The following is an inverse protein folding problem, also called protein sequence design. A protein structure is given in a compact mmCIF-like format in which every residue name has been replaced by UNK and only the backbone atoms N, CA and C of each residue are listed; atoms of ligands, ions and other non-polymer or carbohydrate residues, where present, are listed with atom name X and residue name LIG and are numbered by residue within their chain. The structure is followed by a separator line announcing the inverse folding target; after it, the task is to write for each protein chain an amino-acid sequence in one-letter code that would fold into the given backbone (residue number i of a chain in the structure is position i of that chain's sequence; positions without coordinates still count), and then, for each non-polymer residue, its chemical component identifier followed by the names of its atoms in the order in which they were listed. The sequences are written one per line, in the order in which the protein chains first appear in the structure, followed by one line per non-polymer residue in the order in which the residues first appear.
data_IF_523967422508
#
_entry.id   IF_523967422508
#
_cell.length_a   1.000
_cell.length_b   1.000
_cell.length_c   1.000
_cell.angle_alpha   90.00
_cell.angle_beta   90.00
_cell.angle_gamma   90.00
#
_symmetry.space_group_name_H-M   'P 1'
#
loop_
_entity.id
_entity.type
_entity.pdbx_description
1 polymer ?
#
# COMPACT_ATOMS: atom_id res chain seq x y z
N UNK A 1 -6.24 34.58 17.52
CA UNK A 1 -5.65 33.66 16.92
C UNK A 1 -6.04 32.48 17.81
N UNK A 2 -6.78 31.36 17.69
CA UNK A 2 -6.37 30.17 18.02
C UNK A 2 -5.90 29.30 17.33
N UNK A 3 -4.75 28.36 17.93
CA UNK A 3 -3.75 27.59 17.32
C UNK A 3 -4.59 26.13 17.32
N UNK A 4 -5.34 26.02 16.24
CA UNK A 4 -6.11 24.80 16.27
C UNK A 4 -4.51 23.96 15.78
N UNK A 5 -4.44 22.85 17.23
CA UNK A 5 -3.94 21.80 17.63
C UNK A 5 -4.49 20.78 16.77
N UNK A 6 -3.36 20.30 15.46
CA UNK A 6 -3.83 19.49 15.43
C UNK A 6 -3.64 18.27 16.14
N UNK A 7 -4.91 17.60 16.67
CA UNK A 7 -4.32 15.70 17.16
C UNK A 7 -3.17 15.27 16.72
N UNK A 8 -2.15 15.02 17.42
CA UNK A 8 -0.92 14.23 16.28
C UNK A 8 -0.83 13.19 16.86
N UNK A 9 -0.87 12.35 16.22
CA UNK A 9 -0.43 10.37 16.26
C UNK A 9 1.04 10.78 17.29
N UNK A 10 1.03 11.14 18.72
CA UNK A 10 2.57 11.40 18.83
C UNK A 10 2.66 9.89 19.75
N UNK A 11 2.73 8.51 19.54
CA UNK A 11 2.25 7.69 20.35
C UNK A 11 2.82 6.70 19.38
N UNK A 12 3.96 5.66 19.92
CA UNK A 12 3.93 4.74 19.39
C UNK A 12 5.20 4.84 17.94
N UNK A 13 5.00 3.44 17.36
CA UNK A 13 6.29 3.45 16.03
C UNK A 13 6.66 4.63 15.41
N UNK A 14 5.20 5.19 14.97
CA UNK A 14 5.48 6.71 14.36
C UNK A 14 6.41 7.49 15.09
N UNK A 15 6.52 7.69 16.51
CA UNK A 15 6.67 8.37 17.49
C UNK A 15 8.87 8.28 17.61
N UNK A 16 8.79 6.49 17.55
CA UNK A 16 9.92 6.11 16.98
C UNK A 16 10.89 6.61 16.08
N UNK A 17 10.01 6.11 14.45
CA UNK A 17 11.17 6.19 13.53
C UNK A 17 11.26 7.51 13.32
N UNK A 18 9.97 8.96 14.12
CA UNK A 18 10.50 10.35 13.81
C UNK A 18 11.37 10.88 14.74
N UNK A 19 11.73 9.90 15.78
CA UNK A 19 12.72 10.02 17.33
C UNK A 19 13.87 9.51 16.05
N UNK A 20 14.14 8.54 15.99
CA UNK A 20 14.77 8.32 15.23
C UNK A 20 15.41 8.87 13.97
N UNK A 21 15.00 9.64 13.33
CA UNK A 21 15.31 10.39 12.25
C UNK A 21 15.86 11.62 12.45
N UNK A 22 14.90 12.43 13.81
CA UNK A 22 15.41 13.54 14.11
C UNK A 22 16.93 13.39 14.71
N UNK A 23 17.41 12.23 15.34
CA UNK A 23 18.75 12.02 16.02
C UNK A 23 19.66 11.64 15.54
N UNK A 24 19.51 10.88 13.83
CA UNK A 24 20.26 10.48 13.16
C UNK A 24 20.75 11.41 12.02
N UNK A 25 19.23 12.51 11.75
CA UNK A 25 19.73 13.51 10.00
C UNK A 25 20.79 13.85 9.75
N UNK A 26 21.81 14.21 10.40
CA UNK A 26 22.96 14.46 10.22
C UNK A 26 23.96 13.54 9.71
N UNK A 27 23.62 12.01 10.41
CA UNK A 27 24.57 11.20 9.57
C UNK A 27 24.07 10.28 8.08
N UNK A 28 22.81 10.58 7.70
CA UNK A 28 21.83 10.28 6.54
C UNK A 28 21.73 11.41 5.57
N UNK A 29 21.67 11.12 4.37
CA UNK A 29 21.33 11.92 3.26
C UNK A 29 19.95 11.60 2.66
N UNK A 30 18.99 12.32 2.85
CA UNK A 30 17.65 12.33 2.16
C UNK A 30 17.75 12.93 1.06
N UNK A 31 16.60 12.50 0.24
CA UNK A 31 16.19 13.07 -1.20
C UNK A 31 14.94 12.87 -1.93
N UNK A 32 13.99 14.14 -1.86
CA UNK A 32 12.83 13.79 -2.87
C UNK A 32 13.37 13.90 -4.27
N UNK A 33 13.05 12.61 -4.68
CA UNK A 33 13.37 12.52 -6.62
C UNK A 33 11.96 12.24 -7.18
N UNK A 34 11.04 14.06 -8.04
CA UNK A 34 10.38 13.95 -8.81
C UNK A 34 10.45 13.12 -9.93
N UNK A 35 8.85 12.64 -10.15
CA UNK A 35 8.86 11.86 -11.34
C UNK A 35 8.70 13.03 -12.60
N UNK A 36 9.59 12.58 -13.57
CA UNK A 36 10.06 13.80 -14.55
C UNK A 36 8.02 14.11 -15.47
N UNK A 37 7.87 15.46 -15.33
CA UNK A 37 6.71 15.20 -15.69
C UNK A 37 5.65 15.75 -14.41
N UNK A 38 6.07 15.35 -13.53
CA UNK A 38 5.07 15.10 -12.55
C UNK A 38 4.56 16.14 -12.25
N UNK A 39 2.84 16.78 -12.03
CA UNK A 39 2.11 17.32 -11.52
C UNK A 39 1.63 17.75 -10.07
N UNK A 40 2.06 18.44 -9.09
CA UNK A 40 1.27 18.43 -8.04
C UNK A 40 -0.07 18.16 -7.69
N UNK A 41 -0.96 17.03 -6.86
CA UNK A 41 -1.85 17.10 -6.79
C UNK A 41 -2.45 18.26 -5.89
N UNK A 42 -4.10 18.68 -6.64
CA UNK A 42 -4.39 19.72 -5.78
C UNK A 42 -5.55 19.35 -4.76
N UNK A 43 -6.05 19.65 -3.75
CA UNK A 43 -6.98 19.21 -2.67
C UNK A 43 -8.37 18.82 -3.72
N UNK A 44 -8.61 17.55 -3.37
CA UNK A 44 -9.76 16.86 -4.08
C UNK A 44 -9.90 16.93 -5.81
N UNK A 45 -8.79 16.49 -5.96
CA UNK A 45 -8.53 16.67 -7.39
C UNK A 45 -7.36 15.26 -7.75
N UNK A 46 -7.23 14.69 -6.80
CA UNK A 46 -6.35 13.49 -6.85
C UNK A 46 -6.05 12.18 -5.71
N UNK A 47 -5.60 11.44 -6.11
CA UNK A 47 -5.05 10.03 -5.33
C UNK A 47 -3.79 10.08 -4.97
N UNK A 48 -3.32 9.76 -3.58
CA UNK A 48 -1.94 8.76 -3.67
C UNK A 48 -1.88 7.61 -3.37
N UNK A 49 -1.16 6.66 -3.60
CA UNK A 49 -0.33 6.15 -3.30
C UNK A 49 1.08 5.30 -3.03
N UNK A 50 1.36 4.77 -1.92
CA UNK A 50 2.73 4.70 -1.12
C UNK A 50 2.90 3.69 -1.49
N UNK A 51 4.61 3.24 -1.87
CA UNK A 51 5.10 1.59 -1.96
C UNK A 51 6.43 1.80 -1.89
N UNK A 52 6.78 0.86 -1.23
CA UNK A 52 8.37 0.52 -0.86
C UNK A 52 8.74 -0.15 -2.01
N UNK A 53 9.31 0.66 -2.54
CA UNK A 53 10.36 0.50 -3.89
C UNK A 53 11.60 -0.24 -3.81
N UNK A 54 12.30 0.65 -2.61
CA UNK A 54 13.65 -0.35 -2.22
C UNK A 54 14.05 -0.56 -0.88
N UNK A 55 14.46 -1.25 0.13
CA UNK A 55 14.97 -1.32 0.84
C UNK A 55 16.17 -2.71 0.98
N UNK A 56 17.52 -1.86 1.49
CA UNK A 56 18.65 -2.13 1.16
C UNK A 56 19.26 -2.45 2.86
N UNK A 57 20.34 -3.49 2.97
CA UNK A 57 21.20 -3.86 3.69
C UNK A 57 22.47 -3.53 3.21
N UNK A 58 23.35 -2.88 3.72
CA UNK A 58 24.84 -2.98 2.80
C UNK A 58 25.03 -4.50 3.77
N UNK A 59 25.29 -4.93 4.75
CA UNK A 59 25.55 -6.58 5.85
C UNK A 59 24.21 -6.91 5.40
N UNK A 60 24.00 -7.81 4.72
CA UNK A 60 23.36 -9.12 4.29
C UNK A 60 23.98 -10.09 4.89
N UNK A 61 24.45 -10.20 5.35
CA UNK A 61 25.25 -11.22 6.23
C UNK A 61 26.14 -11.00 7.48
N UNK A 62 26.15 -11.55 9.08
CA UNK A 62 26.81 -11.55 10.22
C UNK A 62 27.42 -12.84 10.64
N UNK A 63 28.14 -12.80 11.62
CA UNK A 63 28.38 -13.78 11.98
C UNK A 63 27.53 -15.10 12.64
N UNK A 64 26.46 -14.47 12.90
CA UNK A 64 25.09 -14.95 13.37
C UNK A 64 23.77 -15.71 12.87
N UNK A 65 24.39 -15.04 10.91
CA UNK A 65 23.54 -15.84 10.42
C UNK A 65 23.18 -14.42 9.21
N UNK A 66 22.32 -15.13 7.96
CA UNK A 66 21.89 -14.36 7.27
C UNK A 66 20.72 -13.17 7.64
N UNK A 67 21.06 -11.59 7.38
CA UNK A 67 20.59 -10.70 7.48
C UNK A 67 19.55 -10.31 6.69
N UNK A 68 17.97 -9.98 7.18
CA UNK A 68 17.27 -9.65 6.52
C UNK A 68 16.24 -8.54 6.33
N UNK A 69 16.38 -7.29 5.46
CA UNK A 69 15.65 -5.91 5.50
C UNK A 69 13.80 -6.56 5.79
N UNK A 70 13.54 -5.73 7.20
CA UNK A 70 11.91 -5.93 7.41
C UNK A 70 11.80 -4.32 7.05
N UNK A 71 10.41 -4.12 6.14
CA UNK A 71 10.69 -2.42 5.94
C UNK A 71 9.51 -2.51 6.34
N UNK A 72 9.04 -1.00 6.74
CA UNK A 72 7.82 -0.64 7.29
C UNK A 72 7.62 0.77 6.97
N UNK A 73 6.41 1.14 6.64
CA UNK A 73 6.11 2.48 5.82
C UNK A 73 4.57 2.82 5.93
N UNK A 74 4.63 4.10 6.39
CA UNK A 74 2.78 4.83 6.26
C UNK A 74 2.99 6.13 5.85
N UNK A 75 1.52 6.17 5.60
CA UNK A 75 1.25 7.67 5.17
C UNK A 75 -0.19 7.75 6.39
N UNK A 76 -0.10 8.96 6.50
CA UNK A 76 -0.85 9.55 7.55
C UNK A 76 -1.33 11.12 6.82
N UNK A 77 -2.83 11.43 6.94
CA UNK A 77 -3.66 12.28 6.24
C UNK A 77 -4.91 12.27 6.76
N UNK A 78 -5.64 13.70 6.50
CA UNK A 78 -6.87 13.96 6.82
C UNK A 78 -7.42 13.41 6.24
N UNK A 79 -9.21 12.42 6.96
CA UNK A 79 -9.74 11.55 6.20
C UNK A 79 -10.92 12.18 6.50
N UNK A 80 -12.04 12.04 5.54
CA UNK A 80 -13.48 12.53 5.88
C UNK A 80 -14.17 13.55 6.89
N UNK A 81 -12.93 14.40 7.51
CA UNK A 81 -13.21 15.72 8.67
C UNK A 81 -13.08 14.82 9.89
N UNK A 82 -12.24 13.64 9.15
CA UNK A 82 -12.21 13.08 11.00
C UNK A 82 -10.50 12.93 11.83
N UNK A 83 -9.90 14.04 11.17
CA UNK A 83 -8.36 14.30 11.64
C UNK A 83 -8.22 13.15 10.38
N UNK A 84 -6.19 13.35 11.23
CA UNK A 84 -5.07 12.33 10.67
C UNK A 84 -5.33 10.98 10.90
N UNK A 85 -5.39 10.14 9.81
CA UNK A 85 -5.62 8.91 9.94
C UNK A 85 -4.31 7.95 9.05
N UNK A 86 -3.69 7.16 10.03
CA UNK A 86 -2.29 6.78 9.57
C UNK A 86 -2.94 5.38 9.15
N UNK A 87 -2.34 4.86 7.83
CA UNK A 87 -2.87 3.77 6.96
C UNK A 87 -0.19 3.02 6.97
N UNK A 88 -0.28 1.93 7.95
CA UNK A 88 0.89 1.62 7.94
C UNK A 88 0.65 0.39 7.59
N UNK A 89 1.87 -0.02 6.87
CA UNK A 89 2.50 -1.53 6.45
C UNK A 89 3.49 -2.18 6.32
N UNK A 90 4.42 -3.35 6.55
CA UNK A 90 4.92 -3.71 6.59
C UNK A 90 5.20 -4.72 5.64
N UNK A 91 6.60 -4.83 4.83
CA UNK A 91 6.37 -6.12 4.14
C UNK A 91 7.41 -6.98 5.25
N UNK A 92 7.82 -8.22 3.81
CA UNK A 92 8.94 -9.09 4.01
C UNK A 92 9.36 -9.44 2.58
N UNK A 93 10.40 -10.27 2.70
CA UNK A 93 11.17 -11.13 1.44
C UNK A 93 10.11 -12.00 1.03
N UNK A 94 9.31 -12.42 0.11
CA UNK A 94 8.31 -13.40 -0.40
C UNK A 94 8.54 -14.55 0.34
N UNK A 95 7.48 -15.79 0.22
CA UNK A 95 7.58 -16.81 1.01
C UNK A 95 9.00 -17.85 1.30
N UNK A 96 9.81 -17.43 0.36
CA UNK A 96 11.73 -18.07 0.33
C UNK A 96 11.96 -16.84 0.48
N UNK A 97 13.14 -16.65 1.33
CA UNK A 97 14.04 -15.91 1.93
C UNK A 97 15.05 -15.91 1.27
N UNK A 98 14.89 -15.52 -0.51
CA UNK A 98 15.61 -15.98 -0.98
C UNK A 98 16.57 -15.10 -1.75
N UNK A 99 16.42 -13.81 -1.40
CA UNK A 99 16.98 -12.88 -1.55
C UNK A 99 17.50 -11.99 -0.16
N UNK A 100 18.70 -12.41 0.43
CA UNK A 100 19.49 -11.54 1.68
C UNK A 100 19.76 -10.27 0.65
N UNK A 101 19.30 -9.33 1.80
CA UNK A 101 19.31 -7.52 1.87
C UNK A 101 18.82 -6.68 0.96
N UNK A 102 17.75 -7.43 0.07
CA UNK A 102 16.76 -6.73 -0.62
C UNK A 102 15.49 -7.14 -0.60
N UNK A 103 14.23 -6.06 -0.74
CA UNK A 103 13.38 -5.74 -1.25
C UNK A 103 12.64 -4.67 -2.04
N UNK A 104 11.82 -4.85 -2.87
CA UNK A 104 10.95 -4.39 -3.99
C UNK A 104 10.04 -4.37 -4.36
N UNK A 105 9.29 -3.28 -4.90
CA UNK A 105 7.94 -2.81 -5.33
C UNK A 105 7.28 -3.85 -4.16
N UNK A 106 6.76 -3.30 -3.08
CA UNK A 106 5.31 -3.36 -2.38
C UNK A 106 4.68 -2.51 -2.27
N UNK A 107 3.22 -2.67 -2.37
CA UNK A 107 2.18 -1.73 -2.22
C UNK A 107 1.80 -1.25 -0.23
N UNK A 108 2.08 -0.22 -0.10
CA UNK A 108 2.03 0.11 1.32
C UNK A 108 0.68 0.71 2.02
N UNK A 109 -0.30 1.30 0.88
CA UNK A 109 -1.22 2.21 1.13
C UNK A 109 -2.01 1.61 0.16
N UNK A 110 -3.83 1.79 0.52
CA UNK A 110 -4.78 1.53 -1.07
C UNK A 110 -4.59 2.95 -1.64
N UNK A 111 -5.24 3.21 -2.54
CA UNK A 111 -4.90 4.17 -3.12
C UNK A 111 -6.30 5.39 -1.87
N UNK A 112 -5.56 6.52 -1.60
CA UNK A 112 -5.84 7.53 -0.60
C UNK A 112 -6.53 8.60 -1.42
N UNK A 113 -7.73 9.32 -1.30
CA UNK A 113 -8.34 10.40 -1.56
C UNK A 113 -7.25 11.34 -0.99
N UNK A 114 -6.54 12.42 -2.06
CA UNK A 114 -6.46 13.73 -1.26
C UNK A 114 -7.08 14.85 -1.03
N UNK A 115 -7.70 15.03 -0.09
CA UNK A 115 -8.39 16.35 0.22
C UNK A 115 -7.70 17.69 0.64
N UNK A 116 -6.71 17.74 0.89
CA UNK A 116 -5.94 18.99 1.42
C UNK A 116 -5.27 18.70 2.47
N UNK A 117 -4.54 19.28 3.37
CA UNK A 117 -3.47 19.27 4.45
C UNK A 117 -2.86 18.50 4.57
N UNK A 118 -1.82 17.99 5.29
CA UNK A 118 -0.51 17.59 5.15
C UNK A 118 -0.54 16.31 5.13
N UNK A 119 0.35 15.46 4.25
CA UNK A 119 0.35 13.96 3.90
C UNK A 119 1.87 13.67 4.90
N UNK A 120 1.79 13.38 6.07
CA UNK A 120 3.12 12.45 6.66
C UNK A 120 3.67 11.68 6.16
N UNK A 121 5.09 10.81 5.75
CA UNK A 121 4.78 9.71 5.48
C UNK A 121 6.18 9.32 5.82
N UNK A 122 5.94 8.21 6.71
CA UNK A 122 7.36 7.21 7.05
C UNK A 122 7.55 6.08 6.90
N UNK A 123 8.82 5.82 6.89
CA UNK A 123 9.12 4.64 6.71
C UNK A 123 10.54 4.60 7.68
N UNK A 124 10.82 2.99 7.76
CA UNK A 124 11.59 2.39 7.96
C UNK A 124 12.66 0.89 7.58
N UNK A 125 13.78 0.83 7.79
CA UNK A 125 14.41 -0.60 7.51
C UNK A 125 14.89 -1.09 9.08
N UNK A 126 14.07 -2.17 9.31
CA UNK A 126 14.43 -2.89 10.34
C UNK A 126 15.42 -4.44 9.81
N UNK A 127 16.33 -5.08 10.77
CA UNK A 127 16.87 -5.99 10.33
C UNK A 127 16.43 -7.45 11.25
N UNK A 128 15.90 -8.04 10.35
CA UNK A 128 15.10 -9.16 11.38
C UNK A 128 16.27 -10.53 10.81
N UNK A 129 16.19 -11.47 12.01
CA UNK A 129 16.70 -12.96 11.25
C UNK A 129 15.59 -13.82 11.50
N UNK A 130 15.50 -15.32 10.76
CA UNK A 130 14.28 -15.74 10.15
C UNK A 130 13.34 -16.63 11.11
N UNK A 131 13.73 -16.19 12.73
CA UNK A 131 12.66 -16.16 13.08
C UNK A 131 12.56 -15.08 14.45
N UNK A 132 12.14 -14.15 15.16
CA UNK A 132 11.58 -13.28 15.65
C UNK A 132 10.63 -12.58 15.73
N UNK A 133 10.17 -11.28 16.73
CA UNK A 133 8.95 -10.59 16.79
C UNK A 133 8.70 -9.89 15.31
N UNK A 134 9.73 -9.57 14.45
CA UNK A 134 9.19 -9.16 13.40
C UNK A 134 8.69 -10.30 12.80
N UNK A 135 8.64 -11.53 12.59
CA UNK A 135 7.93 -12.17 11.66
C UNK A 135 6.29 -12.19 12.17
N UNK A 136 6.25 -12.44 13.31
CA UNK A 136 4.91 -12.31 13.83
C UNK A 136 4.29 -11.00 13.78
N UNK A 137 5.15 -9.43 13.09
CA UNK A 137 4.47 -8.51 12.97
C UNK A 137 3.92 -8.56 11.80
N UNK A 138 4.75 -9.32 11.12
CA UNK A 138 4.67 -9.57 9.56
C UNK A 138 3.49 -9.92 9.06
N UNK A 139 3.24 -11.42 9.94
CA UNK A 139 1.80 -12.26 9.78
C UNK A 139 0.71 -11.67 10.25
N UNK A 140 0.50 -10.67 11.06
CA UNK A 140 0.16 -10.07 11.75
C UNK A 140 -1.04 -8.82 10.52
N UNK A 141 0.20 -8.48 9.96
CA UNK A 141 0.18 -6.90 9.14
C UNK A 141 -1.30 -7.63 8.19
N UNK A 142 -0.19 -8.97 7.54
CA UNK A 142 -0.30 -9.82 6.37
C UNK A 142 -2.00 -10.23 6.55
N UNK A 143 -2.30 -10.47 6.96
CA UNK A 143 -3.72 -11.27 7.52
C UNK A 143 -4.56 -9.99 7.61
N UNK A 144 -4.24 -8.47 7.76
CA UNK A 144 -5.37 -7.52 7.83
C UNK A 144 -5.26 -6.78 6.39
N UNK A 145 -4.23 -7.29 5.69
CA UNK A 145 -4.13 -6.32 3.80
C UNK A 145 -5.40 -6.62 3.52
N UNK A 146 -6.09 -7.67 3.46
CA UNK A 146 -7.36 -8.17 2.53
C UNK A 146 -8.43 -7.28 3.63
N UNK A 147 -8.03 -6.73 4.28
CA UNK A 147 -9.26 -5.77 5.41
C UNK A 147 -9.19 -3.92 5.13
N UNK A 148 -7.87 -3.52 4.62
CA UNK A 148 -7.74 -2.66 3.79
C UNK A 148 -8.45 -1.60 2.72
N UNK A 149 -9.58 -2.63 1.99
CA UNK A 149 -10.20 -2.38 1.04
C UNK A 149 -11.21 -1.34 1.20
N UNK A 150 -12.23 -0.83 0.53
CA UNK A 150 -13.13 0.07 0.62
C UNK A 150 -14.50 -0.26 1.41
N UNK A 151 -15.15 -0.30 1.89
CA UNK A 151 -15.02 1.88 2.16
C UNK A 151 -13.71 1.98 3.58
N UNK A 152 -13.42 2.87 3.19
CA UNK A 152 -11.97 3.65 3.69
C UNK A 152 -12.18 4.06 4.90
N UNK A 153 -13.23 4.06 5.45
CA UNK A 153 -13.49 4.47 6.83
C UNK A 153 -13.84 3.02 7.59
N UNK A 154 -13.79 2.13 7.13
CA UNK A 154 -13.64 0.93 7.44
C UNK A 154 -12.49 0.66 7.76
N UNK A 155 -11.56 1.09 6.70
CA UNK A 155 -9.91 0.70 6.33
C UNK A 155 -9.40 1.23 7.60
N UNK A 156 -10.05 2.80 7.91
CA UNK A 156 -9.55 3.35 8.79
C UNK A 156 -9.04 2.91 9.95
N UNK A 157 -10.19 2.30 10.69
CA UNK A 157 -10.50 1.66 12.00
C UNK A 157 -9.66 0.63 12.18
N UNK A 158 -9.89 -0.07 11.07
CA UNK A 158 -8.82 -1.53 11.00
C UNK A 158 -7.20 -1.06 11.13
N UNK A 159 -7.11 0.08 9.92
CA UNK A 159 -5.59 0.47 10.01
C UNK A 159 -4.89 1.36 11.75
N UNK A 160 -5.77 1.33 12.29
CA UNK A 160 -5.49 2.43 13.54
C UNK A 160 -5.42 1.31 14.67
N UNK A 161 -6.13 0.11 14.33
CA UNK A 161 -5.79 -0.69 15.68
C UNK A 161 -4.83 -1.97 15.38
N UNK A 162 -4.71 -2.44 14.18
CA UNK A 162 -3.08 -3.19 13.37
C UNK A 162 -1.78 -2.13 14.11
N UNK A 163 -1.86 -0.65 13.59
CA UNK A 163 -0.75 0.15 13.75
C UNK A 163 -0.87 0.19 15.21
N UNK A 164 -1.65 0.24 16.57
CA UNK A 164 -1.68 -0.06 18.41
C UNK A 164 -1.27 -1.01 18.55
N UNK A 165 -1.41 -1.94 17.55
CA UNK A 165 -1.32 -3.82 17.56
C UNK A 165 0.11 -3.88 17.47
N UNK A 166 0.88 -3.45 16.63
CA UNK A 166 2.00 -3.30 15.88
C UNK A 166 3.29 -2.52 16.73
N UNK A 167 2.64 -1.21 17.21
CA UNK A 167 3.10 -0.47 18.17
C UNK A 167 3.41 -1.48 19.56
N UNK A 168 3.24 -2.02 20.17
CA UNK A 168 3.02 -2.57 21.42
C UNK A 168 4.25 -3.98 20.90
N UNK A 169 4.21 -4.77 19.78
CA UNK A 169 4.77 -5.78 19.60
C UNK A 169 6.60 -5.13 19.17
N UNK A 170 6.49 -4.21 18.55
CA UNK A 170 7.99 -3.53 18.32
C UNK A 170 8.28 -3.30 19.77
N UNK A 171 7.64 -2.93 20.88
CA UNK A 171 8.16 -1.86 22.06
C UNK A 171 8.28 -3.10 22.69
N UNK A 172 7.67 -3.80 22.89
CA UNK A 172 8.29 -5.42 23.41
C UNK A 172 9.45 -6.57 22.69
N UNK A 173 9.81 -5.81 21.54
CA UNK A 173 10.94 -6.34 21.05
C UNK A 173 12.08 -5.89 20.94
N UNK A 174 12.03 -4.50 21.73
CA UNK A 174 12.94 -3.34 21.66
C UNK A 174 13.68 -3.42 20.35
N UNK A 175 13.36 -3.64 19.51
CA UNK A 175 13.92 -3.25 18.18
C UNK A 175 13.83 -2.22 17.59
N UNK A 176 15.33 -1.93 16.93
CA UNK A 176 15.28 -0.32 16.77
C UNK A 176 15.55 -0.17 15.12
N UNK A 177 15.27 0.70 14.74
CA UNK A 177 15.36 0.76 12.73
C UNK A 177 17.15 1.08 12.97
N UNK A 178 17.35 0.20 11.79
CA UNK A 178 18.78 0.73 10.89
C UNK A 178 18.71 2.01 10.18
N UNK A 179 16.99 2.34 9.73
CA UNK A 179 17.42 3.49 8.97
C UNK A 179 15.77 4.23 9.03
N UNK A 180 15.83 5.30 9.12
CA UNK A 180 14.24 6.14 9.03
C UNK A 180 14.05 6.72 8.38
N UNK A 181 12.73 7.15 7.67
CA UNK A 181 12.18 8.01 6.98
C UNK A 181 11.09 9.00 7.97
N UNK A 182 11.50 10.17 7.92
CA UNK A 182 10.05 10.74 8.12
C UNK A 182 10.11 12.25 7.25
N UNK A 183 8.82 12.37 6.42
CA UNK A 183 8.60 13.61 5.41
C UNK A 183 7.14 13.75 5.63
N UNK A 184 6.94 14.93 5.52
CA UNK A 184 5.93 15.98 5.38
C UNK A 184 6.04 16.72 4.01
N UNK A 185 4.48 16.37 3.04
CA UNK A 185 4.19 16.76 1.97
C UNK A 185 2.66 17.66 2.33
N UNK A 186 2.67 18.88 1.77
CA UNK A 186 1.66 19.46 1.77
C UNK A 186 0.79 20.09 -0.01
N UNK A 187 -0.38 20.43 0.34
CA UNK A 187 -1.23 21.38 -0.79
C UNK A 187 0.00 22.34 -1.13
N UNK A 188 -0.44 22.22 -2.53
CA UNK A 188 -0.08 23.36 -3.78
C UNK A 188 0.00 24.97 -2.98
N UNK A 189 0.17 25.89 -3.07
CA UNK A 189 0.23 27.41 -2.92
C UNK A 189 1.16 27.41 -1.07
N UNK A 190 1.38 26.39 -0.23
CA UNK A 190 1.83 26.65 0.73
C UNK A 190 3.60 26.36 0.68
N UNK A 191 4.23 26.86 1.58
CA UNK A 191 5.86 27.26 1.92
C UNK A 191 6.59 25.84 2.25
N UNK A 192 6.12 24.25 1.99
CA UNK A 192 6.30 23.13 1.69
C UNK A 192 6.43 22.18 0.44
N UNK A 193 6.68 21.12 0.56
CA UNK A 193 6.91 20.16 -0.49
C UNK A 193 5.76 19.94 -1.09
N UNK A 194 4.79 20.32 -2.33
CA UNK A 194 3.36 20.16 -2.77
C UNK A 194 3.51 17.93 -2.89
N UNK A 195 2.66 17.94 -2.54
CA UNK A 195 2.13 15.99 -3.22
C UNK A 195 1.85 16.05 -4.54
N UNK A 196 2.93 15.38 -4.71
CA UNK A 196 3.09 14.86 -6.30
C UNK A 196 4.23 13.74 -6.13
N UNK A 197 4.09 13.12 -7.67
CA UNK A 197 4.47 11.56 -8.02
C UNK A 197 6.15 11.76 -7.81
N UNK A 198 6.83 10.53 -7.09
CA UNK A 198 7.86 10.56 -6.99
C UNK A 198 8.46 9.47 -6.18
N UNK A 199 9.86 9.90 -5.91
CA UNK A 199 10.51 8.49 -4.84
C UNK A 199 11.68 9.71 -3.75
N UNK A 200 10.79 9.21 -2.24
CA UNK A 200 11.33 9.79 -1.44
C UNK A 200 12.85 8.53 -0.97
N UNK A 201 14.12 8.80 -0.86
CA UNK A 201 15.21 7.97 -0.79
C UNK A 201 16.09 8.66 0.91
N UNK A 202 16.26 7.58 1.17
CA UNK A 202 17.13 7.98 2.70
C UNK A 202 18.32 6.97 2.25
N UNK A 203 19.54 7.42 2.63
CA UNK A 203 20.89 6.87 2.35
C UNK A 203 21.68 7.09 3.81
N UNK A 204 22.23 6.19 4.31
CA UNK A 204 22.69 5.94 5.55
C UNK A 204 24.41 6.08 5.11
N UNK A 205 24.37 7.42 4.47
CA UNK A 205 25.43 8.17 4.11
C UNK A 205 25.48 9.15 4.64
N UNK A 206 26.44 10.03 5.23
CA UNK A 206 26.15 11.99 5.65
C UNK A 206 26.25 13.06 4.37
N UNK A 207 25.52 13.83 4.36
CA UNK A 207 25.31 14.36 3.45
C UNK A 207 26.48 14.61 2.49
N UNK A 208 26.59 14.81 1.21
CA UNK A 208 27.57 15.07 0.42
C UNK A 208 28.77 14.18 0.73
N UNK A 209 28.75 12.97 1.45
CA UNK A 209 29.67 11.91 1.19
C UNK A 209 29.76 10.92 0.21
N UNK A 210 28.20 10.78 -0.80
CA UNK A 210 28.17 9.87 -1.83
C UNK A 210 29.28 10.67 -2.97
N UNK A 211 29.55 9.94 -3.83
CA UNK A 211 30.48 10.32 -4.98
C UNK A 211 29.23 10.68 -6.37
N UNK A 212 28.33 10.88 -5.95
CA UNK A 212 27.33 11.47 -7.19
C UNK A 212 26.26 11.74 -7.04
N UNK A 213 25.38 12.42 -7.46
CA UNK A 213 23.74 12.70 -7.29
C UNK A 213 23.29 11.35 -7.14
N UNK A 214 21.97 11.52 -6.39
CA UNK A 214 21.31 10.36 -6.40
C UNK A 214 19.98 10.90 -7.59
N UNK A 215 19.92 9.34 -8.56
CA UNK A 215 18.77 9.36 -9.38
C UNK A 215 17.99 8.31 -9.14
N UNK A 216 16.89 7.88 -9.52
CA UNK A 216 16.38 6.48 -10.04
C UNK A 216 16.42 6.51 -11.73
N UNK A 217 16.80 4.96 -11.43
CA UNK A 217 17.41 4.39 -12.49
C UNK A 217 16.32 3.99 -13.63
N UNK A 218 16.52 3.66 -14.82
CA UNK A 218 15.28 3.08 -16.19
C UNK A 218 14.80 1.97 -15.29
N UNK A 219 15.27 0.92 -14.04
CA UNK A 219 14.68 -0.18 -13.52
C UNK A 219 13.86 0.46 -12.61
N UNK A 220 13.56 2.04 -11.88
CA UNK A 220 12.44 2.45 -11.12
C UNK A 220 13.44 2.35 -9.27
N UNK A 221 14.99 2.31 -9.58
CA UNK A 221 15.38 1.92 -8.21
C UNK A 221 16.43 2.50 -8.20
N UNK A 222 16.91 3.15 -6.58
CA UNK A 222 17.85 3.67 -6.63
C UNK A 222 19.61 3.57 -7.18
N UNK A 223 19.91 4.97 -7.69
CA UNK A 223 21.18 4.71 -8.42
C UNK A 223 22.20 6.60 -8.02
N UNK A 224 22.82 6.04 -8.07
CA UNK A 224 23.69 7.66 -8.60
C UNK A 224 23.92 7.76 -9.90
N UNK A 225 24.02 9.18 -10.42
CA UNK A 225 24.66 9.40 -11.66
C UNK A 225 26.75 9.55 -11.06
N UNK A 226 26.87 8.82 -12.45
CA UNK A 226 28.36 9.44 -12.59
C UNK A 226 28.86 10.74 -12.92
N UNK A 227 29.47 11.15 -11.80
CA UNK A 227 30.37 12.39 -12.35
C UNK A 227 30.79 12.32 -13.69
N UNK A 228 30.80 13.44 -14.44
CA UNK A 228 31.13 13.54 -15.55
C UNK A 228 33.03 13.03 -15.26
N UNK A 229 33.25 11.80 -15.32
CA UNK A 229 34.71 11.70 -15.88
C UNK A 229 35.00 11.72 -16.78
N UNK A 230 36.29 13.19 -16.73
CA UNK A 230 36.57 13.80 -17.76
C UNK A 230 37.67 13.22 -18.56
N UNK A 231 37.07 12.01 -19.34
CA UNK A 231 37.38 11.28 -20.66
C UNK A 231 36.41 11.86 -21.37
N UNK A 232 37.36 12.10 -22.67
CA UNK A 232 36.31 12.73 -23.71
C UNK A 232 35.59 11.02 -24.47
N UNK A 233 34.42 11.28 -24.33
CA UNK A 233 33.19 10.23 -24.54
C UNK A 233 32.07 10.83 -24.44
N UNK A 234 31.29 11.70 -25.35
CA UNK A 234 29.88 12.17 -25.75
C UNK A 234 28.72 10.92 -25.50
N UNK A 235 28.64 10.07 -24.73
CA UNK A 235 27.81 9.45 -24.23
C UNK A 235 26.81 9.79 -23.08
N UNK A 236 25.66 9.30 -22.97
CA UNK A 236 24.79 9.63 -21.90
C UNK A 236 25.59 9.19 -20.45
N UNK A 237 25.94 9.92 -19.44
CA UNK A 237 26.35 9.88 -18.16
C UNK A 237 25.72 8.68 -17.48
N UNK A 238 26.59 7.61 -16.95
CA UNK A 238 26.37 6.25 -16.38
C UNK A 238 25.75 6.23 -15.18
N UNK A 239 24.69 5.72 -14.83
CA UNK A 239 24.12 5.35 -13.87
C UNK A 239 24.47 4.53 -13.11
N UNK A 240 25.23 3.92 -11.86
CA UNK A 240 25.22 3.29 -11.47
C UNK A 240 24.70 3.04 -9.68
N UNK A 241 23.92 1.72 -9.52
CA UNK A 241 23.43 1.07 -8.32
C UNK A 241 24.18 1.72 -7.15
N UNK A 242 23.35 1.94 -6.02
CA UNK A 242 23.95 2.60 -4.47
C UNK A 242 24.39 1.06 -3.80
N UNK A 243 25.55 1.04 -3.69
CA UNK A 243 25.62 -0.46 -2.88
C UNK A 243 26.89 0.36 -1.78
N UNK A 244 27.05 -0.71 -0.68
CA UNK A 244 27.83 -0.42 0.71
C UNK A 244 27.46 -0.09 1.58
N UNK A 245 25.90 0.86 1.44
CA UNK A 245 25.01 1.58 2.27
C UNK A 245 24.09 1.16 2.71
N UNK A 246 23.45 1.23 3.62
CA UNK A 246 21.90 0.96 3.65
C UNK A 246 21.13 2.03 3.51
N UNK A 247 20.11 1.95 2.96
CA UNK A 247 19.00 2.42 2.20
C UNK A 247 17.53 2.28 1.95
N UNK A 248 16.86 3.22 1.74
CA UNK A 248 15.28 2.86 1.51
C UNK A 248 14.24 4.22 0.86
N UNK A 249 13.29 3.56 0.07
CA UNK A 249 12.92 4.19 -1.13
C UNK A 249 11.37 3.88 -1.06
N UNK A 250 10.50 4.81 -1.17
CA UNK A 250 9.55 4.86 -0.60
C UNK A 250 8.90 6.14 -1.78
N UNK A 251 8.48 5.27 -2.99
CA UNK A 251 7.56 5.51 -4.27
C UNK A 251 6.14 6.36 -3.82
N UNK A 252 5.81 7.61 -3.75
CA UNK A 252 4.92 8.26 -3.95
C UNK A 252 4.33 7.83 -5.78
N UNK A 253 3.18 7.46 -5.32
CA UNK A 253 2.32 7.26 -6.81
C UNK A 253 0.92 8.23 -6.70
N UNK A 254 0.84 9.32 -7.60
CA UNK A 254 -0.66 9.97 -7.79
C UNK A 254 -1.17 9.54 -8.78
N UNK A 255 -2.57 9.86 -8.98
CA UNK A 255 -3.52 9.38 -10.06
C UNK A 255 -4.78 10.19 -9.90
N UNK A 256 -5.22 11.09 -11.29
CA UNK A 256 -6.22 11.42 -11.41
C UNK A 256 -7.70 10.75 -10.71
N UNK A 257 -7.65 9.49 -11.14
CA UNK A 257 -9.04 8.70 -11.19
C UNK A 257 -8.50 7.37 -10.31
N UNK A 258 -9.55 6.75 -9.39
CA UNK A 258 -9.51 5.28 -8.45
C UNK A 258 -9.57 4.75 -9.68
N UNK A 259 -9.09 3.12 -9.15
CA UNK A 259 -8.47 2.02 -10.05
C UNK A 259 -9.83 1.39 -9.65
N UNK A 260 -11.03 1.50 -9.08
CA UNK A 260 -12.04 0.65 -8.24
C UNK A 260 -13.34 1.79 -8.21
N UNK A 261 -14.09 1.66 -9.46
CA UNK A 261 -15.92 2.09 -9.35
C UNK A 261 -16.32 1.71 -8.66
N UNK A 262 -16.53 0.55 -7.83
CA UNK A 262 -17.57 0.01 -7.16
C UNK A 262 -17.07 -0.43 -5.92
N UNK A 263 -17.14 0.37 -4.97
CA UNK A 263 -17.59 -0.06 -3.38
C UNK A 263 -18.31 -1.86 -3.22
N UNK A 264 -17.98 -2.56 -2.40
CA UNK A 264 -18.56 -3.48 -2.06
C UNK A 264 -20.28 -3.07 -1.54
N UNK A 265 -20.57 -1.51 -0.67
CA UNK A 265 -21.40 -1.18 -0.17
C UNK A 265 -22.37 -1.31 -1.82
N UNK A 266 -21.77 -0.27 -2.91
CA UNK A 266 -22.16 0.09 -4.18
C UNK A 266 -22.98 -1.18 -4.68
N UNK A 267 -21.71 -2.20 -5.14
CA UNK A 267 -21.75 -3.51 -5.37
C UNK A 267 -23.38 -4.03 -5.13
N UNK A 268 -23.24 -4.04 -3.86
CA UNK A 268 -25.20 -4.57 -3.25
C UNK A 268 -25.86 -3.71 -3.47
N UNK A 269 -25.89 -2.17 -3.76
CA UNK A 269 -26.74 -1.40 -4.16
C UNK A 269 -27.15 -2.21 -5.77
N UNK A 270 -26.25 -2.02 -6.45
CA UNK A 270 -26.52 -2.38 -7.80
C UNK A 270 -26.82 -3.52 -8.13
N UNK A 271 -26.45 -5.04 -7.40
CA UNK A 271 -27.40 -6.09 -7.30
C UNK A 271 -28.64 -5.98 -6.92
N UNK A 272 -28.63 -5.27 -5.89
CA UNK A 272 -30.71 -4.98 -5.60
C UNK A 272 -31.29 -4.03 -6.68
N UNK A 273 -30.72 -3.54 -7.26
CA UNK A 273 -31.38 -2.80 -8.39
C UNK A 273 -31.70 -3.80 -9.58
N UNK A 274 -30.38 -4.30 -9.88
CA UNK A 274 -30.31 -5.71 -11.03
C UNK A 274 -31.62 -6.36 -10.95
N UNK A 275 -31.83 -7.34 -9.56
CA UNK A 275 -33.06 -7.83 -8.96
C UNK A 275 -34.38 -7.64 -9.16
N UNK A 276 -34.11 -6.15 -8.36
CA UNK A 276 -35.20 -5.73 -8.60
C UNK A 276 -36.03 -5.33 -9.95
N UNK A 277 -35.27 -5.36 -10.93
CA UNK A 277 -35.61 -4.98 -12.73
C UNK A 277 -36.20 -6.02 -12.93
N UNK A 278 -35.52 -7.35 -12.79
CA UNK A 278 -35.95 -8.89 -13.24
C UNK A 278 -36.95 -9.45 -12.50
N UNK A 279 -37.36 -8.96 -11.24
CA UNK A 279 -38.54 -9.18 -11.04
C UNK A 279 -39.16 -8.08 -11.23
N UNK A 280 -39.51 -7.13 -12.20
CA UNK A 280 -40.87 -6.58 -12.90
C UNK A 280 -40.81 -5.30 -11.87
N UNK A 281 -40.14 -5.35 -10.64
CA UNK A 281 -40.25 -4.29 -9.47
C UNK A 281 -39.49 -2.59 -9.87
N UNK A 282 -40.01 -1.60 -11.17
CA UNK A 282 -39.63 -0.55 -11.88
C UNK A 282 -39.28 0.30 -10.03
N UNK A 283 -40.28 0.64 -10.16
CA UNK A 283 -40.19 1.42 -8.39
C UNK A 283 -39.48 1.14 -7.60
N UNK A 284 -38.82 -0.49 -7.54
CA UNK A 284 -37.64 -0.52 -6.20
C UNK A 284 -36.23 -0.17 -7.12
N UNK A 285 -36.43 -0.75 -8.59
CA UNK A 285 -35.08 -0.58 -9.83
C UNK A 285 -35.11 0.92 -9.26
N UNK A 286 -35.96 1.86 -9.34
CA UNK A 286 -35.63 3.58 -9.44
C UNK A 286 -34.86 3.71 -8.52
N UNK A 287 -35.29 3.14 -7.18
CA UNK A 287 -34.98 3.77 -6.00
C UNK A 287 -33.62 3.16 -5.54
N UNK A 288 -33.18 2.10 -5.75
CA UNK A 288 -32.27 1.37 -5.58
C UNK A 288 -31.13 1.99 -6.70
N UNK A 289 -31.20 2.32 -7.58
CA UNK A 289 -30.61 3.21 -8.55
C UNK A 289 -30.13 4.33 -8.24
N UNK A 290 -31.32 4.98 -7.72
CA UNK A 290 -30.80 6.64 -7.15
C UNK A 290 -29.99 6.46 -5.91
N UNK A 291 -30.15 5.60 -5.28
CA UNK A 291 -29.46 5.20 -4.10
C UNK A 291 -28.18 5.07 -3.85
N UNK A 292 -27.66 4.18 -5.09
CA UNK A 292 -26.39 3.97 -5.99
C UNK A 292 -25.57 5.00 -6.57
N UNK A 293 -26.14 5.71 -7.07
CA UNK A 293 -24.96 7.12 -7.43
C UNK A 293 -25.36 8.41 -6.55
N UNK A 294 -26.21 8.38 -5.57
CA UNK A 294 -25.94 9.40 -4.63
C UNK A 294 -25.25 9.00 -3.78
N UNK A 295 -24.86 7.46 -3.65
CA UNK A 295 -23.74 7.28 -2.68
C UNK A 295 -22.28 7.14 -3.44
N UNK A 296 -22.46 7.30 -4.72
CA UNK A 296 -20.99 7.34 -5.61
C UNK A 296 -21.02 9.31 -5.48
N UNK A 297 -21.87 9.72 -5.52
CA UNK A 297 -21.70 11.60 -5.30
C UNK A 297 -20.97 12.02 -3.98
N UNK A 298 -21.44 11.32 -3.05
CA UNK A 298 -21.32 11.25 -1.62
C UNK A 298 -20.32 10.85 -0.90
N UNK A 299 -19.43 9.82 -1.61
CA UNK A 299 -18.74 9.31 -0.98
C UNK A 299 -17.03 9.68 -0.60
N UNK A 300 -16.75 9.29 0.45
CA UNK A 300 -15.35 10.01 1.20
C UNK A 300 -14.58 8.88 0.45
N UNK A 301 -14.54 7.94 -0.07
CA UNK A 301 -13.72 7.09 -0.91
C UNK A 301 -12.77 7.41 -2.03
N UNK A 302 -13.84 8.27 -2.70
CA UNK A 302 -13.81 9.28 -4.04
C UNK A 302 -13.33 10.88 -3.64
N UNK A 303 -12.43 11.46 -4.74
CA UNK A 303 -12.14 12.32 -4.68
C UNK A 303 -13.36 13.56 -5.56
N UNK A 304 -13.34 14.60 -5.35
CA UNK A 304 -14.66 15.59 -5.71
C UNK A 304 -14.38 15.38 -7.52
N UNK A 305 -12.91 15.64 -7.88
CA UNK A 305 -13.19 15.48 -9.83
C UNK A 305 -13.75 14.29 -10.40
N UNK A 306 -13.40 12.95 -9.17
CA UNK A 306 -13.53 11.67 -9.80
C UNK A 306 -15.06 11.25 -9.56
N UNK A 307 -15.73 11.84 -8.88
CA UNK A 307 -17.22 11.30 -7.98
C UNK A 307 -18.08 11.16 -9.37
N UNK A 308 -17.99 12.62 -10.54
CA UNK A 308 -19.32 12.27 -11.51
C UNK A 308 -18.34 11.60 -12.21
N UNK A 309 -17.34 10.93 -12.59
CA UNK A 309 -16.73 10.16 -13.54
C UNK A 309 -17.59 8.59 -13.10
N UNK A 310 -17.18 8.37 -11.53
CA UNK A 310 -18.01 6.92 -10.68
C UNK A 310 -19.90 6.84 -10.94
N UNK A 311 -20.04 7.99 -10.71
CA UNK A 311 -21.45 7.70 -10.39
C UNK A 311 -22.49 7.33 -12.03
N UNK A 312 -21.38 8.25 -13.37
CA UNK A 312 -22.17 8.04 -14.18
C UNK A 312 -21.22 6.83 -14.74
N UNK A 313 -20.80 5.82 -14.72
CA UNK A 313 -20.43 4.56 -14.65
C UNK A 313 -21.31 3.82 -14.16
N UNK A 314 -21.78 3.83 -12.99
CA UNK A 314 -22.48 2.91 -12.18
C UNK A 314 -23.95 3.21 -12.86
N UNK A 315 -24.72 4.72 -13.24
CA UNK A 315 -25.52 4.36 -13.68
C UNK A 315 -25.90 3.73 -15.13
N UNK A 316 -24.71 4.09 -15.91
CA UNK A 316 -24.77 3.18 -17.17
C UNK A 316 -24.40 1.41 -16.99
N UNK A 317 -23.73 1.15 -16.18
CA UNK A 317 -23.85 -0.67 -15.32
C UNK A 317 -25.21 -1.25 -15.59
N UNK A 318 -26.22 -0.01 -15.11
CA UNK A 318 -27.51 0.06 -14.38
C UNK A 318 -28.25 -0.04 -15.80
N UNK A 319 -27.86 0.86 -16.99
CA UNK A 319 -28.84 0.52 -17.89
C UNK A 319 -28.92 -0.21 -18.61
N UNK A 320 -27.30 -0.64 -19.16
CA UNK A 320 -26.52 -1.92 -19.56
C UNK A 320 -27.21 -3.06 -19.13
N UNK A 321 -27.77 -4.02 -20.11
CA UNK A 321 -28.57 -5.37 -19.84
C UNK A 321 -27.52 -6.23 -19.11
N UNK A 322 -27.52 -7.05 -18.86
CA UNK A 322 -26.83 -8.01 -18.47
C UNK A 322 -25.40 -9.05 -19.27
N UNK A 323 -25.96 -8.69 -20.44
CA UNK A 323 -24.65 -8.78 -21.11
C UNK A 323 -23.43 -7.64 -21.34
N UNK A 324 -23.65 -6.47 -20.95
CA UNK A 324 -22.67 -5.97 -21.35
C UNK A 324 -22.13 -5.59 -19.92
N UNK A 325 -22.36 -5.77 -18.60
CA UNK A 325 -21.85 -5.41 -17.26
C UNK A 325 -21.04 -6.38 -17.06
N UNK A 326 -20.13 -7.85 -17.97
CA UNK A 326 -19.57 -8.40 -17.18
C UNK A 326 -17.83 -8.03 -18.11
N UNK A 327 -18.26 -6.98 -18.91
CA UNK A 327 -17.38 -6.43 -19.90
C UNK A 327 -16.49 -5.17 -19.20
N UNK A 328 -16.90 -4.42 -18.45
CA UNK A 328 -16.69 -3.36 -17.94
C UNK A 328 -16.88 -2.08 -19.06
N UNK A 329 -17.06 -0.81 -18.69
CA UNK A 329 -16.60 -0.16 -19.34
C UNK A 329 -15.33 0.35 -20.22
N UNK A 330 -15.22 0.07 -21.81
CA UNK A 330 -14.17 0.64 -22.53
C UNK A 330 -13.34 1.41 -22.08
N UNK A 331 -11.74 1.46 -21.63
CA UNK A 331 -11.54 2.85 -20.64
C UNK A 331 -11.07 3.92 -22.26
N UNK A 332 -11.17 3.02 -23.98
CA UNK A 332 -10.84 3.84 -25.05
C UNK A 332 -12.38 4.01 -25.86
N UNK A 333 -13.10 4.51 -25.54
CA UNK A 333 -14.56 4.93 -25.95
C UNK A 333 -15.06 6.11 -26.19
N UNK A 334 -13.86 6.97 -26.03
CA UNK A 334 -13.55 8.69 -26.20
C UNK A 334 -12.19 8.84 -27.04
N UNK A 335 -12.19 7.73 -27.51
CA UNK A 335 -10.78 8.88 -29.18
C UNK A 335 -11.81 8.46 -30.71
N UNK A 336 -11.86 10.30 -31.15
CA UNK A 336 -12.87 10.58 -32.22
C UNK A 336 -11.42 10.12 -33.52
N UNK A 337 -10.44 9.62 -33.20
CA UNK A 337 -9.21 9.79 -34.02
C UNK A 337 -8.79 8.10 -34.71
N UNK A 338 -9.45 7.01 -34.29
CA UNK A 338 -8.85 5.87 -34.86
C UNK A 338 -9.61 4.87 -36.42
N UNK A 339 -8.98 5.41 -37.17
CA UNK A 339 -9.74 4.78 -38.41
C UNK A 339 -8.82 3.68 -38.75
N UNK A 340 -9.52 2.02 -38.35
CA UNK A 340 -8.58 1.31 -38.86
C UNK A 340 -8.66 0.86 -40.27
N UNK A 341 -7.12 0.54 -41.22
CA UNK A 341 -7.49 -1.03 -41.14
C UNK A 341 -6.47 -2.08 -40.84
N UNK A 342 -6.28 -3.10 -40.59
CA UNK A 342 -5.69 -4.70 -41.15
C UNK A 342 -6.25 -5.66 -40.34
N UNK A 343 -6.75 -6.55 -40.68
CA UNK A 343 -7.01 -8.30 -40.15
C UNK A 343 -5.69 -8.48 -40.86
N UNK A 344 -5.22 -9.66 -39.88
CA UNK A 344 -4.62 -11.02 -40.17
C UNK A 344 -4.42 -12.19 -39.67
N UNK A 345 -5.38 -13.13 -39.82
CA UNK A 345 -5.51 -14.41 -39.05
C UNK A 345 -4.15 -15.10 -38.96
N UNK A 346 -3.86 -15.57 -37.66
CA UNK A 346 -2.94 -16.96 -37.61
C UNK A 346 -4.03 -18.12 -36.19
N UNK A 347 -4.25 -19.42 -36.91
CA UNK A 347 -4.77 -20.53 -36.01
C UNK A 347 -4.07 -20.99 -35.27
N UNK A 348 -4.65 -21.62 -33.92
CA UNK A 348 -4.42 -22.86 -33.44
C UNK A 348 -3.01 -23.61 -32.93
N UNK A 349 -2.78 -24.52 -32.01
CA UNK A 349 -2.54 -25.43 -31.49
C UNK A 349 -2.46 -25.77 -30.24
N UNK A 350 -4.08 -26.75 -29.49
CA UNK A 350 -3.83 -28.35 -29.56
C UNK A 350 -3.31 -28.59 -27.54
N UNK A 351 -4.52 -28.97 -27.04
CA UNK A 351 -3.65 -29.43 -25.53
C UNK A 351 -3.22 -30.40 -25.63
N UNK A 352 -2.62 -30.96 -24.51
CA UNK A 352 -2.02 -32.18 -24.16
C UNK A 352 -2.24 -32.14 -22.88
N UNK A 353 -3.38 -33.45 -22.46
CA UNK A 353 -3.11 -33.91 -21.03
C UNK A 353 -2.02 -34.86 -20.55
N UNK A 354 -1.52 -34.96 -19.51
CA UNK A 354 -0.73 -35.57 -19.01
C UNK A 354 -1.69 -36.03 -17.60
N UNK A 355 -1.76 -37.23 -17.29
CA UNK A 355 -2.01 -38.01 -16.01
C UNK A 355 -1.15 -37.84 -14.74
N UNK A 356 -2.05 -37.81 -13.43
CA UNK A 356 -0.64 -38.01 -12.23
C UNK A 356 -0.68 -39.16 -11.69
N UNK A 357 0.72 -39.91 -11.87
CA UNK A 357 0.63 -41.18 -11.05
C UNK A 357 1.32 -40.50 -9.70
N UNK A 358 0.58 -41.16 -8.05
CA UNK A 358 1.45 -41.91 -7.26
C UNK A 358 1.64 -40.91 -6.07
N UNK A 359 0.69 -40.59 -5.46
CA UNK A 359 1.08 -39.72 -3.68
C UNK A 359 0.48 -40.41 -2.85
N UNK A 360 0.73 -40.88 -1.60
CA UNK A 360 0.51 -42.25 -0.57
C UNK A 360 -0.89 -41.45 0.36
N UNK A 361 -1.62 -42.40 0.78
CA UNK A 361 -3.21 -42.14 1.24
C UNK A 361 -2.71 -42.19 3.18
N UNK A 362 -1.64 -41.34 3.63
CA UNK A 362 -1.62 -41.44 4.99
C UNK A 362 -1.33 -40.36 5.79
N UNK A 363 -1.45 -38.89 5.29
CA UNK A 363 -1.37 -37.82 5.83
C UNK A 363 -2.71 -36.86 5.45
N UNK A 364 -3.70 -37.18 4.90
CA UNK A 364 -4.78 -36.63 4.77
C UNK A 364 -6.04 -36.77 6.22
N UNK A 365 -5.75 -36.05 7.16
CA UNK A 365 -6.23 -35.90 8.68
C UNK A 365 -6.10 -34.67 9.31
N UNK A 366 -5.44 -33.98 9.15
CA UNK A 366 -5.18 -32.93 9.86
C UNK A 366 -5.78 -31.27 9.32
N UNK A 367 -6.72 -30.58 10.04
CA UNK A 367 -7.34 -29.53 9.79
C UNK A 367 -6.62 -28.39 9.39
N UNK A 368 -6.58 -27.92 8.13
CA UNK A 368 -5.16 -26.85 8.00
C UNK A 368 -5.03 -25.86 9.31
N UNK A 369 -6.28 -25.40 9.66
CA UNK A 369 -6.26 -24.65 11.10
C UNK A 369 -5.47 -25.22 12.42
N UNK A 370 -5.25 -26.43 12.56
CA UNK A 370 -4.18 -27.64 13.77
C UNK A 370 -2.82 -27.08 13.78
N UNK A 371 -2.27 -27.01 12.19
CA UNK A 371 -0.60 -26.69 11.58
C UNK A 371 -0.48 -25.26 11.62
N UNK A 372 -1.08 -24.18 11.69
CA UNK A 372 -0.79 -23.08 11.63
C UNK A 372 -0.46 -22.48 13.62
N UNK A 373 -1.21 -22.94 14.46
CA UNK A 373 -1.13 -22.90 16.03
C UNK A 373 0.53 -23.83 16.86
N UNK A 374 0.51 -24.97 15.89
CA UNK A 374 1.95 -25.82 16.20
C UNK A 374 3.04 -25.09 16.28
N UNK A 375 3.38 -23.96 15.83
CA UNK A 375 4.64 -22.95 15.69
C UNK A 375 4.38 -21.70 16.61
N UNK A 376 3.39 -21.83 17.19
CA UNK A 376 3.36 -20.15 18.27
C UNK A 376 4.30 -20.58 19.30
N UNK A 377 5.02 -19.65 20.12
CA UNK A 377 5.46 -20.08 21.04
C UNK A 377 4.23 -19.40 22.35
N UNK A 378 4.82 -19.72 23.59
CA UNK A 378 3.39 -19.47 24.60
C UNK A 378 3.57 -17.89 24.32
N UNK A 379 4.67 -17.11 24.32
CA UNK A 379 5.15 -15.43 24.09
C UNK A 379 3.49 -15.33 22.86
N UNK A 380 3.97 -15.63 21.86
CA UNK A 380 3.35 -15.44 20.47
C UNK A 380 1.81 -15.61 20.91
N UNK A 381 1.07 -16.02 21.59
CA UNK A 381 0.00 -16.66 21.72
C UNK A 381 -0.55 -15.53 22.79
N UNK A 382 -0.08 -15.21 23.74
CA UNK A 382 -0.20 -14.36 24.40
C UNK A 382 -0.02 -12.91 23.93
N UNK A 383 0.69 -13.01 23.26
CA UNK A 383 0.40 -11.70 22.43
C UNK A 383 -1.08 -11.12 21.33
N UNK A 384 -0.91 -12.52 20.83
CA UNK A 384 -2.10 -12.22 20.26
C UNK A 384 -3.57 -12.16 20.68
N UNK A 385 -3.57 -12.42 21.81
CA UNK A 385 -5.08 -12.31 22.77
C UNK A 385 -4.97 -11.03 23.08
N UNK A 386 -3.59 -10.29 23.33
CA UNK A 386 -3.52 -8.67 23.90
C UNK A 386 -4.27 -8.29 22.58
N UNK A 387 -3.75 -8.14 21.06
CA UNK A 387 -4.27 -7.44 20.35
C UNK A 387 -5.84 -7.51 19.63
N UNK A 388 -5.95 -9.22 19.67
CA UNK A 388 -7.62 -9.26 19.70
C UNK A 388 -8.56 -8.30 21.06
N UNK A 389 -7.72 -8.21 22.30
CA UNK A 389 -8.32 -7.26 23.55
C UNK A 389 -8.58 -5.54 23.02
N UNK A 390 -7.86 -5.49 22.36
CA UNK A 390 -7.96 -4.32 21.59
C UNK A 390 -8.66 -3.92 20.26
N UNK A 391 -9.21 -4.99 19.99
CA UNK A 391 -10.32 -4.45 18.95
C UNK A 391 -11.32 -3.65 19.46
N UNK A 392 -12.10 -2.67 18.72
CA UNK A 392 -13.10 -1.99 19.54
C UNK A 392 -14.34 -2.74 19.00
N UNK A 393 -15.43 -3.11 20.44
CA UNK A 393 -16.21 -3.41 20.67
C UNK A 393 -17.40 -3.84 19.36
N UNK A 394 -17.38 -5.23 18.86
CA UNK A 394 -18.39 -5.74 17.78
C UNK A 394 -19.50 -5.24 17.13
N UNK A 395 -19.53 -4.15 16.69
CA UNK A 395 -21.16 -3.69 15.71
C UNK A 395 -20.82 -3.96 14.51
N UNK A 396 -19.82 -4.54 13.80
CA UNK A 396 -19.99 -5.60 12.89
C UNK A 396 -19.74 -7.12 12.73
N UNK A 397 -21.48 -7.93 12.67
CA UNK A 397 -20.95 -9.34 12.57
C UNK A 397 -20.25 -9.81 11.72
N UNK A 398 -19.42 -9.10 10.90
CA UNK A 398 -18.27 -9.77 10.10
C UNK A 398 -17.07 -9.54 10.70
N UNK A 399 -16.57 -8.92 11.71
CA UNK A 399 -15.73 -8.76 12.67
C UNK A 399 -15.90 -9.33 13.97
N UNK A 400 -17.31 -9.93 13.94
CA UNK A 400 -17.50 -10.66 15.45
C UNK A 400 -16.66 -12.45 15.43
N UNK A 401 -16.70 -12.61 14.58
CA UNK A 401 -16.25 -14.10 14.52
C UNK A 401 -15.22 -14.67 13.96
N UNK A 402 -14.00 -13.24 14.08
CA UNK A 402 -12.57 -13.51 13.53
C UNK A 402 -11.70 -14.25 14.89
N UNK A 403 -11.04 -15.37 14.23
CA UNK A 403 -10.14 -15.98 15.68
C UNK A 403 -8.66 -16.40 15.68
N UNK A 404 -8.13 -15.96 16.59
CA UNK A 404 -6.71 -16.42 16.31
C UNK A 404 -5.96 -17.06 15.54
N UNK A 405 -6.80 -18.51 14.78
CA UNK A 405 -7.05 -19.21 13.75
C UNK A 405 -7.14 -18.87 12.13
N UNK A 406 -8.17 -17.65 12.10
CA UNK A 406 -8.02 -16.90 11.08
C UNK A 406 -7.49 -16.02 10.82
N UNK A 407 -6.75 -15.09 11.82
CA UNK A 407 -5.88 -14.39 11.86
C UNK A 407 -4.60 -14.72 11.12
N UNK A 408 -4.53 -16.32 11.65
CA UNK A 408 -2.96 -16.56 10.74
C UNK A 408 -2.77 -17.75 10.01
N UNK A 409 -4.02 -18.21 9.49
CA UNK A 409 -4.06 -19.05 8.14
C UNK A 409 -4.33 -17.98 7.19
N UNK A 410 -4.22 -16.58 7.26
CA UNK A 410 -4.42 -15.66 5.64
C UNK A 410 -2.97 -15.47 5.24
#
# INVERSE_FOLDING_TARGET
MRRIGCAFVAGGLWGRVRGWFEADAEHVTTCFLPEPGSAPIWPGQGYLRLWLAEGFLAKARGWDGDRFPVLHAGASLDFGGTGAVAFTSFSRPAAAWAVPGEQVDFPVTPLLPFTGGVVEIEAAVYQAVQAGPLDTAVRLVAGFADLLGPPLATAATVARAVSAGLDSLIDASGERPVLGLHHAMISPGGGGLPVRAGHLAVVNAAPGSLPGPLTIDAGGRLALLDGDSGGQDDGPGGTRRVTGVDYLVVRVETRAEHDVWLSPAMAALVARARLARARGRMGAFTDYRAEAVTTAWTSDDYVESDRPRIAAAIAAALEAGAEQAAAGPDPDAHDPDRADPGRADVAGARRTEADPAGADPAEAGRAPTDRALAGLTPADRALADEVIAHLPARDDPGLADLTLADLLAG
#
